data_IF_278800559276
#
_entry.id   IF_278800559276
#
_cell.length_a   1.000
_cell.length_b   1.000
_cell.length_c   1.000
_cell.angle_alpha   90.00
_cell.angle_beta   90.00
_cell.angle_gamma   90.00
#
_symmetry.space_group_name_H-M   'P 1'
#
loop_
_entity.id
_entity.type
_entity.pdbx_description
1 polymer ?
#
# COMPACT_ATOMS: atom_id res chain seq x y z
N UNK A 1 10.26 -13.03 16.16
CA UNK A 1 9.74 -12.61 14.80
C UNK A 1 9.55 -14.10 13.90
N UNK A 2 8.12 -13.85 13.47
CA UNK A 2 7.91 -14.56 12.23
C UNK A 2 7.68 -13.99 10.72
N UNK A 3 8.44 -14.47 9.67
CA UNK A 3 8.35 -13.45 8.41
C UNK A 3 7.84 -15.17 7.82
N UNK A 4 6.48 -14.33 6.80
CA UNK A 4 6.64 -15.11 5.83
C UNK A 4 6.58 -14.69 4.56
N UNK A 5 7.57 -15.17 4.37
CA UNK A 5 8.11 -14.69 2.64
C UNK A 5 7.68 -15.82 1.10
N UNK A 6 6.52 -14.98 0.31
CA UNK A 6 5.52 -15.11 -1.04
C UNK A 6 6.25 -14.44 -1.83
N UNK A 7 7.66 -14.70 -2.36
CA UNK A 7 8.52 -14.16 -3.18
C UNK A 7 8.94 -15.67 -4.54
N UNK A 8 8.87 -15.18 -5.86
CA UNK A 8 9.67 -15.73 -6.81
C UNK A 8 11.08 -15.64 -6.91
N UNK A 9 11.36 -14.41 -6.79
CA UNK A 9 12.66 -13.57 -6.50
C UNK A 9 13.62 -13.84 -5.26
N UNK A 10 14.55 -14.80 -5.70
CA UNK A 10 15.94 -15.38 -4.58
C UNK A 10 16.02 -13.93 -3.67
N UNK A 11 16.44 -12.58 -4.15
CA UNK A 11 17.13 -11.40 -4.12
C UNK A 11 16.09 -11.52 -2.92
N UNK A 12 14.60 -11.13 -3.10
CA UNK A 12 13.85 -10.44 -2.22
C UNK A 12 14.12 -11.40 -0.87
N UNK A 13 13.96 -12.37 -1.10
CA UNK A 13 13.73 -13.83 -0.46
C UNK A 13 14.77 -14.02 0.82
N UNK A 14 16.46 -13.49 -0.29
CA UNK A 14 17.55 -13.80 0.82
C UNK A 14 17.44 -12.55 2.11
N UNK A 15 17.28 -10.97 0.85
CA UNK A 15 17.17 -9.83 1.96
C UNK A 15 16.51 -9.97 3.20
N UNK A 16 15.10 -10.22 3.05
CA UNK A 16 14.27 -10.51 4.53
C UNK A 16 14.66 -11.44 4.95
N UNK A 17 14.99 -13.14 4.80
CA UNK A 17 15.64 -13.60 5.47
C UNK A 17 16.78 -13.28 6.37
N UNK A 18 17.94 -11.72 6.24
CA UNK A 18 18.68 -11.40 6.54
C UNK A 18 18.42 -10.69 7.59
N UNK A 19 16.97 -9.84 7.47
CA UNK A 19 16.26 -9.18 8.27
C UNK A 19 15.94 -10.23 9.55
N UNK A 20 16.04 -11.27 9.37
CA UNK A 20 15.43 -12.02 10.43
C UNK A 20 16.62 -11.83 11.67
N UNK A 21 17.80 -12.12 10.83
CA UNK A 21 18.96 -12.32 12.02
C UNK A 21 19.09 -10.80 12.88
N UNK A 22 17.85 -9.87 12.83
CA UNK A 22 18.22 -9.16 13.76
C UNK A 22 17.17 -9.76 14.94
N UNK A 23 17.54 -9.64 15.82
CA UNK A 23 16.63 -9.74 17.41
C UNK A 23 15.59 -8.79 17.94
N UNK A 24 14.42 -9.37 16.65
CA UNK A 24 13.26 -8.54 16.83
C UNK A 24 11.84 -9.48 17.69
N UNK A 25 11.14 -8.70 18.70
CA UNK A 25 10.46 -9.44 18.97
C UNK A 25 9.37 -9.98 18.34
N UNK A 26 8.06 -10.50 18.98
CA UNK A 26 6.96 -11.72 18.02
C UNK A 26 5.73 -11.00 17.82
N UNK A 27 6.42 -9.84 16.24
CA UNK A 27 5.42 -9.74 15.97
C UNK A 27 5.77 -10.55 14.46
N UNK A 28 4.52 -11.14 14.15
CA UNK A 28 4.64 -11.42 12.64
C UNK A 28 4.28 -10.68 11.41
N UNK A 29 4.97 -11.08 10.20
CA UNK A 29 5.17 -10.25 9.20
C UNK A 29 5.14 -10.86 7.70
N UNK A 30 4.00 -11.12 7.33
CA UNK A 30 3.83 -11.91 5.74
C UNK A 30 4.51 -10.40 4.61
N UNK A 31 5.18 -11.32 4.19
CA UNK A 31 5.54 -10.30 2.99
C UNK A 31 5.31 -11.42 1.52
N UNK A 32 4.77 -10.26 1.02
CA UNK A 32 4.16 -10.63 -0.70
C UNK A 32 4.50 -10.01 -1.97
N UNK A 33 5.61 -10.59 -2.93
CA UNK A 33 6.32 -9.61 -3.71
C UNK A 33 5.22 -9.99 -5.29
N UNK A 34 4.55 -8.73 -5.06
CA UNK A 34 3.89 -8.40 -6.49
C UNK A 34 4.45 -7.99 -7.54
N UNK A 35 5.43 -8.94 -8.28
CA UNK A 35 6.20 -8.32 -9.48
C UNK A 35 5.83 -7.65 -10.03
N UNK A 36 4.37 -8.41 -11.19
CA UNK A 36 3.95 -7.04 -12.46
C UNK A 36 2.52 -7.25 -11.93
N UNK A 37 1.74 -7.78 -11.62
CA UNK A 37 0.20 -7.85 -11.28
C UNK A 37 0.22 -8.81 -9.63
N UNK A 38 -1.14 -8.16 -8.64
CA UNK A 38 -1.26 -9.01 -8.05
C UNK A 38 -2.38 -9.98 -8.14
N UNK A 39 -1.57 -11.26 -7.42
CA UNK A 39 -2.72 -12.54 -7.42
C UNK A 39 -3.57 -11.99 -6.38
N UNK A 40 -4.72 -11.33 -6.40
CA UNK A 40 -5.47 -11.08 -5.38
C UNK A 40 -5.80 -11.88 -5.06
N UNK A 41 -6.31 -13.49 -5.31
CA UNK A 41 -6.60 -14.74 -4.64
C UNK A 41 -5.66 -15.23 -4.20
N UNK A 42 -4.55 -15.26 -4.44
CA UNK A 42 -3.51 -15.79 -3.58
C UNK A 42 -2.74 -14.78 -1.73
N UNK A 43 -2.86 -12.98 -2.39
CA UNK A 43 -3.17 -12.46 -1.49
C UNK A 43 -4.48 -12.50 -0.25
N UNK A 44 -5.01 -12.92 -1.24
CA UNK A 44 -6.51 -13.03 -0.17
C UNK A 44 -6.21 -14.33 0.82
N UNK A 45 -6.25 -15.60 0.27
CA UNK A 45 -5.80 -16.56 0.97
C UNK A 45 -4.50 -16.36 1.93
N UNK A 46 -3.68 -15.84 2.01
CA UNK A 46 -2.66 -15.33 2.46
C UNK A 46 -3.14 -14.23 3.96
N UNK A 47 -3.74 -13.53 3.59
CA UNK A 47 -4.40 -13.11 4.79
C UNK A 47 -5.01 -13.80 5.54
N UNK A 48 -6.09 -14.82 5.08
CA UNK A 48 -7.05 -15.24 5.70
C UNK A 48 -6.31 -16.88 6.10
N UNK A 49 -5.22 -17.07 5.94
CA UNK A 49 -4.20 -18.29 6.40
C UNK A 49 -3.69 -17.91 7.25
N UNK A 50 -2.75 -17.29 6.86
CA UNK A 50 -1.43 -16.53 7.75
C UNK A 50 -1.59 -15.14 8.30
N UNK A 51 -2.58 -15.48 9.74
CA UNK A 51 -3.16 -14.25 10.72
C UNK A 51 -1.59 -13.51 11.29
N UNK A 52 -1.14 -12.56 10.60
CA UNK A 52 0.15 -12.07 10.79
C UNK A 52 -0.49 -10.36 11.08
N UNK A 53 0.48 -10.23 11.92
CA UNK A 53 0.27 -8.46 12.37
C UNK A 53 0.14 -7.34 11.23
N UNK A 54 1.13 -7.57 10.56
CA UNK A 54 1.82 -6.77 9.22
C UNK A 54 1.86 -7.62 7.94
N UNK A 55 1.18 -7.15 6.69
CA UNK A 55 1.45 -7.75 5.95
C UNK A 55 2.57 -6.54 4.57
N UNK A 56 3.74 -6.71 4.09
CA UNK A 56 3.84 -6.02 2.93
C UNK A 56 3.93 -6.45 1.66
N UNK A 57 3.57 -5.50 0.87
CA UNK A 57 2.77 -6.05 -0.46
C UNK A 57 4.10 -4.83 -1.27
N UNK A 58 5.20 -6.08 -1.75
CA UNK A 58 6.46 -5.41 -2.84
C UNK A 58 5.53 -5.19 -4.28
N UNK A 59 6.07 -4.17 -4.56
CA UNK A 59 5.85 -3.86 -6.12
C UNK A 59 6.78 -3.16 -6.71
N UNK A 60 6.45 -3.29 -7.98
CA UNK A 60 7.87 -2.39 -8.88
C UNK A 60 6.95 -1.44 -9.45
N UNK A 61 6.59 -0.78 -8.89
CA UNK A 61 5.99 0.72 -9.48
C UNK A 61 6.93 2.11 -8.12
N UNK A 62 6.82 3.05 -8.96
CA UNK A 62 7.87 3.82 -8.11
C UNK A 62 6.66 4.82 -7.21
N UNK A 63 6.49 4.75 -6.23
CA UNK A 63 5.49 5.04 -5.42
C UNK A 63 5.94 5.74 -4.02
N UNK A 64 5.36 6.17 -3.16
CA UNK A 64 5.37 6.26 -1.49
C UNK A 64 4.83 5.64 -1.01
N UNK A 65 5.76 4.80 0.30
CA UNK A 65 4.79 3.77 1.40
C UNK A 65 3.39 3.99 1.79
N UNK A 66 2.60 3.18 1.21
CA UNK A 66 1.26 3.28 1.71
C UNK A 66 0.35 1.95 2.73
N UNK A 67 -0.34 2.80 3.79
CA UNK A 67 -0.68 1.36 4.42
C UNK A 67 -2.06 1.91 4.09
N UNK A 68 -2.89 0.30 4.10
CA UNK A 68 -4.00 0.23 4.05
C UNK A 68 -4.77 -0.58 5.49
N UNK A 69 -5.85 -0.27 5.86
CA UNK A 69 -6.75 -0.83 7.17
C UNK A 69 -5.60 -0.82 8.13
N UNK A 70 -4.82 -0.06 8.38
CA UNK A 70 -3.20 0.00 9.40
C UNK A 70 -2.43 -1.18 9.59
N UNK A 71 -2.76 -2.15 8.23
CA UNK A 71 -2.01 -3.37 8.39
C UNK A 71 -1.54 -3.69 7.17
N UNK A 72 -1.92 -3.72 5.87
CA UNK A 72 -1.12 -4.20 4.73
C UNK A 72 0.11 -2.46 4.11
N UNK A 73 1.32 -3.15 4.11
CA UNK A 73 1.99 -1.99 3.58
C UNK A 73 2.17 -2.02 2.27
N UNK A 74 2.05 -1.40 1.33
CA UNK A 74 2.15 -1.56 -0.26
C UNK A 74 3.34 -0.48 -0.27
N UNK A 75 4.09 -1.06 -0.16
CA UNK A 75 5.57 -0.54 -0.39
C UNK A 75 6.29 -0.89 -2.10
N UNK A 76 7.60 0.23 -2.54
CA UNK A 76 7.72 -0.12 -3.82
C UNK A 76 9.31 -0.62 -3.76
N UNK A 77 9.42 -1.46 -4.57
CA UNK A 77 10.49 -2.23 -4.87
C UNK A 77 12.05 -1.22 -5.15
N UNK A 78 11.90 0.26 -5.45
CA UNK A 78 12.46 1.46 -5.59
C UNK A 78 12.83 1.99 -4.74
N UNK A 79 12.01 2.06 -3.22
CA UNK A 79 12.23 2.11 -1.80
C UNK A 79 13.90 2.06 -1.19
N UNK A 80 14.15 3.29 -0.72
CA UNK A 80 15.55 3.03 -0.30
C UNK A 80 15.56 2.06 1.03
N UNK A 81 16.61 1.37 1.25
CA UNK A 81 16.82 -0.05 2.09
C UNK A 81 16.78 1.11 3.13
N UNK A 82 17.31 2.14 3.69
CA UNK A 82 17.36 2.61 4.34
C UNK A 82 15.52 3.21 5.37
N UNK A 83 14.91 3.07 4.07
CA UNK A 83 13.25 3.19 4.84
C UNK A 83 12.77 1.56 5.15
N UNK A 84 13.22 0.55 3.94
CA UNK A 84 12.73 -0.59 4.32
C UNK A 84 13.36 -1.45 5.71
N UNK A 85 14.58 -0.85 6.40
CA UNK A 85 14.94 -0.97 7.32
C UNK A 85 13.99 -0.39 8.94
N UNK A 86 13.50 0.56 8.50
CA UNK A 86 13.34 1.87 9.48
C UNK A 86 11.25 1.00 9.78
N UNK A 87 10.95 0.87 8.21
CA UNK A 87 9.50 0.31 8.67
C UNK A 87 9.52 -0.97 8.66
N UNK A 88 10.57 -1.68 9.05
CA UNK A 88 10.58 -3.25 9.64
C UNK A 88 11.33 -2.38 10.97
N UNK A 89 12.12 -2.37 11.55
CA UNK A 89 12.37 -1.83 13.02
C UNK A 89 10.97 -1.03 13.40
N UNK A 90 10.41 -0.45 12.72
CA UNK A 90 8.88 0.23 13.35
C UNK A 90 8.10 -1.02 13.54
N UNK A 91 7.80 -1.92 12.80
CA UNK A 91 6.77 -2.90 13.20
C UNK A 91 7.36 -3.97 14.30
N UNK A 92 8.53 -4.03 14.30
CA UNK A 92 9.23 -5.18 15.12
C UNK A 92 9.17 -4.41 16.53
N UNK A 93 9.92 -2.94 17.04
CA UNK A 93 9.96 -2.80 18.37
C UNK A 93 8.74 -2.12 18.76
N UNK A 94 7.63 -1.19 18.16
CA UNK A 94 6.70 -0.16 17.93
C UNK A 94 5.56 -0.68 18.07
N UNK A 95 5.61 -2.38 17.30
CA UNK A 95 4.20 -2.64 16.48
C UNK A 95 3.13 -1.38 16.25
N UNK A 96 3.52 -0.78 15.57
CA UNK A 96 2.98 0.86 15.14
C UNK A 96 3.79 1.49 14.07
N UNK A 97 3.23 1.81 12.92
CA UNK A 97 3.79 3.10 11.85
C UNK A 97 2.91 4.15 11.97
N UNK A 98 3.86 5.13 12.56
CA UNK A 98 3.81 6.14 12.31
C UNK A 98 3.27 6.78 10.72
N UNK A 99 1.81 7.43 10.67
CA UNK A 99 1.19 7.29 9.50
C UNK A 99 0.57 8.76 9.53
N UNK A 100 0.00 9.24 8.27
CA UNK A 100 -1.55 9.96 8.07
C UNK A 100 -2.13 9.93 7.13
N UNK A 101 -3.67 9.63 8.01
CA UNK A 101 -4.73 9.46 7.23
C UNK A 101 -4.65 9.83 5.94
N UNK A 102 -4.79 9.45 4.57
CA UNK A 102 -5.60 10.61 3.16
C UNK A 102 -7.05 10.13 3.21
N UNK A 103 -7.39 11.49 3.63
CA UNK A 103 -8.58 11.70 3.36
C UNK A 103 -8.83 12.48 2.33
N UNK A 104 -9.82 11.58 1.47
CA UNK A 104 -10.47 12.32 0.30
C UNK A 104 -12.07 12.88 0.39
N UNK A 105 -12.34 14.43 0.19
CA UNK A 105 -13.60 14.80 0.09
C UNK A 105 -14.86 13.98 -0.45
N UNK A 106 -16.08 14.23 -0.13
CA UNK A 106 -16.80 13.70 -0.70
C UNK A 106 -16.83 13.60 -2.55
N UNK A 107 -16.85 14.56 -3.07
CA UNK A 107 -16.30 14.87 -4.30
C UNK A 107 -15.49 13.97 -4.73
N UNK A 108 -14.29 14.23 -3.90
CA UNK A 108 -12.92 13.53 -4.45
C UNK A 108 -13.39 11.67 -4.82
N UNK A 109 -14.17 11.24 -3.64
CA UNK A 109 -14.40 9.78 -2.89
C UNK A 109 -15.02 9.56 -5.09
N UNK A 110 -16.12 10.30 -4.81
CA UNK A 110 -17.27 9.91 -5.98
C UNK A 110 -16.33 9.54 -7.07
N UNK A 111 -15.63 10.92 -7.57
CA UNK A 111 -14.87 10.73 -8.17
C UNK A 111 -13.44 9.45 -8.52
N UNK A 112 -12.98 9.42 -7.62
CA UNK A 112 -11.88 8.15 -7.62
C UNK A 112 -12.69 7.01 -7.70
N UNK A 113 -14.39 6.33 -7.14
CA UNK A 113 -14.69 5.58 -7.88
C UNK A 113 -14.94 5.51 -9.23
N UNK A 114 -15.55 6.57 -9.79
CA UNK A 114 -15.63 6.33 -11.08
C UNK A 114 -14.47 6.36 -11.96
N UNK A 115 -13.34 6.80 -11.56
CA UNK A 115 -12.14 6.97 -12.33
C UNK A 115 -11.36 5.20 -12.20
N UNK A 116 -11.57 4.78 -10.91
CA UNK A 116 -11.14 3.39 -10.75
C UNK A 116 -11.82 2.20 -11.51
N UNK A 117 -13.18 2.36 -11.83
CA UNK A 117 -14.23 1.59 -12.95
C UNK A 117 -13.71 1.71 -14.41
N UNK A 118 -12.59 2.99 -14.30
CA UNK A 118 -12.36 3.16 -15.59
C UNK A 118 -13.14 4.41 -16.88
N UNK A 119 -13.57 4.50 -16.14
CA UNK A 119 -14.40 5.80 -16.91
C UNK A 119 -13.47 6.77 -17.30
N UNK A 120 -13.62 7.55 -18.51
CA UNK A 120 -13.09 8.88 -19.03
C UNK A 120 -13.21 10.25 -18.23
N UNK A 121 -11.93 11.28 -18.55
CA UNK A 121 -12.31 12.45 -17.67
C UNK A 121 -13.07 13.14 -18.27
N UNK A 122 -13.63 13.14 -19.50
CA UNK A 122 -15.44 13.34 -19.80
C UNK A 122 -16.55 12.97 -19.05
N UNK A 123 -16.49 11.89 -19.23
CA UNK A 123 -17.91 11.35 -18.80
C UNK A 123 -17.75 11.15 -17.03
N UNK A 124 -17.12 11.37 -16.46
CA UNK A 124 -16.89 11.88 -14.80
C UNK A 124 -17.39 13.21 -14.91
N UNK A 125 -16.79 14.22 -15.75
CA UNK A 125 -16.66 16.00 -15.81
C UNK A 125 -18.40 15.74 -16.31
N UNK A 126 -18.94 15.22 -16.90
CA UNK A 126 -20.52 15.51 -17.23
C UNK A 126 -21.47 14.90 -16.51
N UNK A 127 -20.85 13.49 -15.54
CA UNK A 127 -21.70 13.25 -14.54
C UNK A 127 -21.73 14.11 -13.34
N UNK A 128 -20.53 14.48 -12.85
CA UNK A 128 -20.86 15.12 -11.54
C UNK A 128 -20.63 16.37 -12.46
N UNK A 129 -21.81 16.90 -12.86
CA UNK A 129 -21.80 18.26 -13.46
C UNK A 129 -20.94 19.75 -13.39
N UNK A 130 -19.40 19.03 -13.35
CA UNK A 130 -18.03 19.97 -13.48
C UNK A 130 -17.20 19.85 -14.76
N UNK A 131 -16.67 20.93 -15.11
CA UNK A 131 -15.79 21.48 -16.27
C UNK A 131 -14.93 19.97 -15.96
N UNK A 132 -14.33 19.63 -17.61
CA UNK A 132 -12.82 18.69 -17.26
C UNK A 132 -11.67 19.22 -17.14
N UNK A 133 -11.64 20.44 -16.50
CA UNK A 133 -10.47 20.96 -16.39
C UNK A 133 -10.52 20.72 -14.61
N UNK A 134 -11.78 20.72 -14.44
CA UNK A 134 -12.28 20.59 -12.55
C UNK A 134 -11.60 18.92 -12.41
N UNK A 135 -12.34 18.08 -13.16
CA UNK A 135 -12.05 16.76 -13.12
C UNK A 135 -10.56 16.34 -12.88
N UNK A 136 -9.68 17.05 -14.11
CA UNK A 136 -8.20 16.68 -13.73
C UNK A 136 -7.43 17.41 -12.77
N UNK A 137 -7.93 18.60 -12.27
CA UNK A 137 -7.62 19.36 -11.01
C UNK A 137 -7.59 18.33 -9.63
N UNK A 138 -9.51 17.40 -9.67
CA UNK A 138 -9.02 16.62 -8.64
C UNK A 138 -8.69 15.29 -8.74
N UNK A 139 -8.36 14.61 -10.32
CA UNK A 139 -7.40 13.77 -10.25
C UNK A 139 -6.10 13.66 -10.14
N UNK A 140 -5.22 15.24 -10.13
CA UNK A 140 -3.83 15.54 -9.81
C UNK A 140 -3.92 15.85 -8.16
N UNK A 141 -4.93 16.34 -7.75
CA UNK A 141 -5.28 16.60 -6.22
C UNK A 141 -5.04 15.21 -5.24
N UNK A 142 -5.63 14.06 -6.43
CA UNK A 142 -5.70 12.62 -5.36
C UNK A 142 -4.36 12.13 -5.71
N UNK A 143 -3.72 12.18 -6.60
CA UNK A 143 -2.30 12.19 -6.78
C UNK A 143 -1.49 12.52 -6.04
N UNK A 144 -1.64 13.66 -5.55
CA UNK A 144 -0.80 14.97 -4.29
C UNK A 144 -0.97 13.62 -2.85
N UNK A 145 -1.87 13.38 -2.89
CA UNK A 145 -2.82 12.82 -1.58
C UNK A 145 -1.79 11.66 -1.39
N UNK A 146 -2.07 10.65 -2.03
CA UNK A 146 -1.43 9.20 -2.11
C UNK A 146 -0.06 9.30 -2.11
N UNK A 147 0.64 10.25 -2.77
CA UNK A 147 1.98 10.36 -3.11
C UNK A 147 2.63 9.68 -4.41
N UNK A 148 1.64 9.49 -5.01
CA UNK A 148 2.03 8.46 -6.30
C UNK A 148 1.72 9.16 -7.66
N UNK A 149 1.87 9.12 -9.37
CA UNK A 149 1.32 9.02 -10.05
C UNK A 149 0.76 8.44 -10.92
N UNK A 150 0.71 7.19 -10.61
CA UNK A 150 0.82 6.21 -11.12
C UNK A 150 -0.61 5.56 -11.27
N UNK A 151 -1.47 5.23 -12.42
CA UNK A 151 -2.58 4.96 -12.00
C UNK A 151 -2.88 3.23 -11.47
N UNK A 152 -1.92 2.79 -12.40
CA UNK A 152 -1.91 1.48 -11.59
C UNK A 152 -1.45 0.98 -10.29
N UNK A 153 -1.03 1.64 -9.36
CA UNK A 153 -0.45 1.79 -8.22
C UNK A 153 -1.95 2.50 -7.52
N UNK A 154 -2.81 2.78 -8.18
CA UNK A 154 -4.23 3.18 -7.44
C UNK A 154 -5.38 1.98 -7.95
N UNK A 155 -4.76 1.51 -9.07
CA UNK A 155 -5.62 0.04 -9.21
C UNK A 155 -5.58 -0.91 -8.15
N UNK A 156 -4.11 -0.98 -7.78
CA UNK A 156 -3.18 -1.70 -7.09
C UNK A 156 -3.85 -1.48 -4.90
N UNK A 157 -3.86 -0.36 -5.01
CA UNK A 157 -4.98 0.39 -3.63
C UNK A 157 -5.97 -0.07 -3.50
N UNK A 158 -6.99 0.07 -4.75
CA UNK A 158 -8.32 0.12 -4.65
C UNK A 158 -8.88 -1.40 -4.84
N UNK A 159 -7.75 -2.41 -5.36
CA UNK A 159 -8.04 -3.85 -5.44
C UNK A 159 -7.57 -4.77 -3.63
N UNK A 160 -6.34 -3.91 -3.20
CA UNK A 160 -6.21 -4.14 -1.98
C UNK A 160 -7.29 -3.57 -0.72
N UNK A 161 -7.88 -2.48 -1.14
CA UNK A 161 -8.85 -2.27 0.21
C UNK A 161 -10.25 -2.77 -0.26
N UNK A 162 -10.76 -3.27 -1.58
CA UNK A 162 -11.45 -4.08 -1.39
C UNK A 162 -11.63 -6.02 -1.34
N UNK A 163 -10.55 -6.07 -1.09
CA UNK A 163 -10.08 -7.76 -0.65
C UNK A 163 -10.85 -7.71 0.45
N UNK A 164 -11.79 -9.23 0.86
CA UNK A 164 -12.34 -9.68 1.67
C UNK A 164 -11.39 -10.04 3.05
N UNK A 165 -11.79 -9.38 4.17
CA UNK A 165 -10.91 -9.55 5.41
C UNK A 165 -10.00 -8.11 5.82
N UNK A 166 -10.26 -7.56 5.14
CA UNK A 166 -10.27 -6.28 5.62
C UNK A 166 -11.08 -5.13 5.93
N UNK A 167 -11.38 -4.95 7.53
CA UNK A 167 -12.16 -4.25 7.69
C UNK A 167 -11.78 -3.13 7.85
N UNK A 168 -12.63 -1.84 7.84
CA UNK A 168 -12.48 -0.62 7.47
C UNK A 168 -11.12 -0.01 6.76
N UNK A 169 -10.88 -0.26 5.58
CA UNK A 169 -9.89 0.24 4.61
C UNK A 169 -9.65 1.62 4.53
N UNK A 170 -9.34 2.47 5.30
CA UNK A 170 -8.54 3.55 5.59
C UNK A 170 -7.36 3.77 4.97
N UNK A 171 -6.82 4.77 4.04
CA UNK A 171 -5.49 4.96 3.07
C UNK A 171 -4.72 5.91 4.60
N UNK A 172 -3.63 5.42 4.35
CA UNK A 172 -2.86 6.52 5.86
C UNK A 172 -1.17 5.94 4.74
N UNK A 173 -0.52 7.73 4.24
CA UNK A 173 1.17 7.45 4.24
C UNK A 173 1.58 7.79 5.23
N UNK A 174 3.04 6.64 4.83
CA UNK A 174 3.40 6.72 6.11
C UNK A 174 4.17 7.89 6.14
N UNK A 175 4.47 8.67 7.30
CA UNK A 175 4.91 10.20 7.14
C UNK A 175 5.92 10.04 8.03
N UNK A 176 6.85 9.56 8.87
CA UNK A 176 7.87 9.19 9.66
C UNK A 176 7.86 7.99 9.81
N UNK A 177 9.59 7.19 9.69
CA UNK A 177 10.30 6.25 10.32
C UNK A 177 11.11 6.39 11.76
N UNK A 178 10.41 6.02 12.38
CA UNK A 178 11.55 6.27 13.80
C UNK A 178 13.07 6.18 13.46
N UNK A 179 14.00 6.82 14.29
CA UNK A 179 15.07 6.74 13.95
C UNK A 179 15.79 5.18 14.40
N UNK A 180 16.47 4.21 13.35
CA UNK A 180 17.03 3.60 13.62
C UNK A 180 18.16 3.55 13.99
N UNK A 181 18.58 3.62 15.64
CA UNK A 181 19.69 3.59 16.31
C UNK A 181 20.70 3.29 15.72
#
# INVERSE_FOLDING_TARGET
>A
MSINIFSACLFTTKAFENIMKYDCTDASITIFDAEYTIDINMLSEIIINYPTDFIIVLNNRNHSPIMIAKRIIILSKHTSVNIIKKIIYSICFFREIKSKTISLSPHEKVFFDYWLGGETINFIAEHMSITPKTANNIKNNIYKKYGTKDLLTFLLISKVSNMRGISNAKHYRITSFCRAA
#
